data_IF_688384992097
#
_entry.id   IF_688384992097
#
_cell.length_a   1.000
_cell.length_b   1.000
_cell.length_c   1.000
_cell.angle_alpha   90.00
_cell.angle_beta   90.00
_cell.angle_gamma   90.00
#
_symmetry.space_group_name_H-M   'P 1'
#
loop_
_entity.id
_entity.type
_entity.pdbx_description
1 polymer ?
#
# COMPACT_ATOMS: atom_id res chain seq x y z
N UNK A 1 19.66 -1.88 -15.64
CA UNK A 1 18.76 -1.33 -14.44
C UNK A 1 18.04 0.16 -14.94
N UNK A 2 17.02 0.44 -14.64
CA UNK A 2 16.39 1.98 -15.44
C UNK A 2 17.02 2.86 -15.35
N UNK A 3 17.82 3.37 -14.63
CA UNK A 3 18.67 4.55 -14.32
C UNK A 3 17.45 5.24 -13.17
N UNK A 4 16.60 4.89 -12.67
CA UNK A 4 15.79 6.05 -11.72
C UNK A 4 15.99 5.95 -10.10
N UNK A 5 17.15 4.72 -9.76
CA UNK A 5 17.66 5.00 -8.52
C UNK A 5 18.87 4.99 -8.11
N UNK A 6 19.41 6.12 -7.15
CA UNK A 6 20.91 5.64 -6.80
C UNK A 6 20.96 5.65 -5.64
N UNK A 7 21.97 4.90 -5.11
CA UNK A 7 22.48 4.51 -3.85
C UNK A 7 23.66 5.08 -3.44
N UNK A 8 23.24 5.82 -2.21
CA UNK A 8 24.21 6.90 -1.47
C UNK A 8 24.73 5.83 -0.37
N UNK A 9 25.76 6.21 0.26
CA UNK A 9 26.33 5.79 1.99
C UNK A 9 25.52 6.99 2.35
N UNK A 10 25.62 5.83 3.21
CA UNK A 10 24.45 6.96 4.86
C UNK A 10 25.95 6.95 5.71
N UNK A 11 26.21 8.20 5.75
CA UNK A 11 27.19 9.10 6.58
C UNK A 11 27.38 8.61 8.14
N UNK A 12 26.03 8.15 8.39
CA UNK A 12 25.85 7.77 10.32
C UNK A 12 26.41 6.48 10.38
N UNK A 13 26.38 5.82 9.69
CA UNK A 13 26.71 4.30 9.44
C UNK A 13 26.81 3.74 7.83
N UNK A 14 27.89 3.27 8.04
CA UNK A 14 28.58 2.85 6.39
C UNK A 14 28.10 1.21 6.10
N UNK A 15 27.59 0.58 7.06
CA UNK A 15 26.40 -0.37 6.87
C UNK A 15 25.29 -0.03 6.18
N UNK A 16 24.67 0.95 6.11
CA UNK A 16 23.39 1.67 5.73
C UNK A 16 23.62 2.20 4.42
N UNK A 17 22.76 2.13 3.77
CA UNK A 17 22.65 2.78 2.02
C UNK A 17 21.29 3.75 1.94
N UNK A 18 21.56 4.92 1.82
CA UNK A 18 20.51 5.64 1.10
C UNK A 18 20.17 5.81 -0.14
N UNK A 19 18.93 5.11 -0.15
CA UNK A 19 18.11 5.38 -1.43
C UNK A 19 17.11 6.29 -1.89
N UNK A 20 17.82 7.14 -2.91
CA UNK A 20 17.01 8.41 -3.37
C UNK A 20 16.48 8.37 -5.06
N UNK A 21 15.65 9.32 -5.48
CA UNK A 21 15.74 9.39 -6.92
C UNK A 21 16.69 10.14 -7.38
N UNK A 22 17.35 9.31 -8.77
CA UNK A 22 18.19 9.78 -9.18
C UNK A 22 17.24 11.13 -10.42
N UNK A 23 17.81 12.35 -11.15
CA UNK A 23 17.45 13.63 -11.76
C UNK A 23 16.49 12.77 -13.06
N UNK A 24 17.12 11.71 -13.03
CA UNK A 24 16.01 11.15 -14.08
C UNK A 24 14.74 10.93 -13.63
N UNK A 25 14.30 9.76 -12.03
CA UNK A 25 13.73 9.62 -11.62
C UNK A 25 13.00 10.81 -11.51
N UNK A 26 13.50 12.07 -10.94
CA UNK A 26 12.57 13.01 -10.63
C UNK A 26 11.82 13.69 -11.73
N UNK A 27 12.64 13.93 -12.79
CA UNK A 27 11.79 14.12 -13.79
C UNK A 27 10.53 13.28 -14.60
N UNK A 28 10.99 11.45 -14.51
CA UNK A 28 9.75 10.79 -14.81
C UNK A 28 8.41 10.72 -13.70
N UNK A 29 9.00 11.38 -12.45
CA UNK A 29 8.04 11.95 -11.10
C UNK A 29 7.30 12.95 -11.71
N UNK A 30 7.56 13.72 -12.01
CA UNK A 30 6.92 15.02 -12.04
C UNK A 30 6.07 14.92 -13.24
N UNK A 31 6.31 14.12 -14.57
CA UNK A 31 5.42 13.57 -15.72
C UNK A 31 4.40 12.84 -15.08
N UNK A 32 5.16 12.11 -13.81
CA UNK A 32 3.39 10.83 -13.30
C UNK A 32 2.35 11.40 -13.04
N UNK A 33 3.09 12.37 -12.10
CA UNK A 33 2.17 13.33 -11.16
C UNK A 33 0.64 14.30 -11.87
N UNK A 34 0.96 14.48 -12.88
CA UNK A 34 -0.28 14.90 -14.10
C UNK A 34 -0.74 13.89 -13.90
N UNK A 35 -0.77 12.71 -14.46
CA UNK A 35 -1.34 11.56 -14.86
C UNK A 35 -2.01 10.68 -13.25
N UNK A 36 -1.45 11.20 -12.28
CA UNK A 36 -1.91 10.48 -11.17
C UNK A 36 -3.08 11.50 -10.60
N UNK A 37 -2.78 12.98 -11.00
CA UNK A 37 -3.88 14.06 -10.82
C UNK A 37 -5.16 13.56 -11.21
N UNK A 38 -5.11 13.10 -12.72
CA UNK A 38 -6.11 13.23 -13.70
C UNK A 38 -6.78 11.84 -13.10
N UNK A 39 -5.87 10.34 -12.31
CA UNK A 39 -6.72 9.31 -11.93
C UNK A 39 -7.16 9.79 -10.79
N UNK A 40 -6.70 10.67 -9.48
CA UNK A 40 -7.50 10.88 -8.67
C UNK A 40 -8.58 11.56 -8.30
N UNK A 41 -8.87 12.56 -9.33
CA UNK A 41 -9.85 13.41 -9.52
C UNK A 41 -10.97 12.44 -10.20
N UNK A 42 -10.39 11.60 -11.02
CA UNK A 42 -11.52 10.82 -12.11
C UNK A 42 -12.36 10.07 -10.76
N UNK A 43 -11.18 9.02 -10.23
CA UNK A 43 -11.87 8.20 -8.87
C UNK A 43 -12.64 8.94 -8.02
N UNK A 44 -12.62 10.15 -7.65
CA UNK A 44 -13.06 11.26 -6.61
C UNK A 44 -14.62 11.68 -7.27
N UNK A 45 -14.72 11.92 -8.60
CA UNK A 45 -16.02 12.19 -9.78
C UNK A 45 -16.62 10.45 -9.20
N UNK A 46 -16.14 9.73 -9.67
CA UNK A 46 -16.93 8.54 -9.73
C UNK A 46 -17.34 8.33 -7.84
N UNK A 47 -16.99 8.28 -6.83
CA UNK A 47 -17.04 7.87 -5.59
C UNK A 47 -17.99 8.88 -4.71
N UNK A 48 -17.52 10.18 -4.80
CA UNK A 48 -17.90 11.01 -4.54
C UNK A 48 -19.77 11.09 -3.93
N UNK A 49 -20.64 11.05 -5.02
CA UNK A 49 -21.97 11.05 -5.32
C UNK A 49 -22.20 9.32 -4.63
N UNK A 50 -21.57 8.50 -4.04
CA UNK A 50 -21.99 7.15 -3.41
C UNK A 50 -22.23 7.45 -1.90
N UNK A 51 -23.49 6.90 -1.76
CA UNK A 51 -23.27 6.89 0.38
C UNK A 51 -22.81 5.70 0.75
N UNK A 52 -22.21 5.11 0.24
CA UNK A 52 -20.53 4.12 0.87
C UNK A 52 -19.60 3.93 0.39
N UNK A 53 -19.04 4.68 1.13
CA UNK A 53 -17.04 5.16 0.88
C UNK A 53 -16.55 4.02 1.32
N UNK A 54 -16.39 3.22 -0.59
CA UNK A 54 -15.77 2.09 -0.98
C UNK A 54 -14.61 2.28 -0.52
N UNK A 55 -13.63 3.24 -0.77
CA UNK A 55 -11.99 3.30 -0.25
C UNK A 55 -11.75 3.47 1.42
N UNK A 56 -12.72 3.56 1.84
CA UNK A 56 -12.12 3.67 3.63
C UNK A 56 -12.70 1.83 3.62
N UNK A 57 -14.12 1.57 3.21
CA UNK A 57 -14.05 -0.07 3.55
C UNK A 57 -12.89 -1.01 3.26
N UNK A 58 -12.06 -0.78 2.15
CA UNK A 58 -10.97 -1.33 1.89
C UNK A 58 -9.90 -0.86 2.31
N UNK A 59 -9.58 0.27 2.86
CA UNK A 59 -8.42 0.65 4.11
C UNK A 59 -8.92 0.12 5.68
N UNK A 60 -10.43 -0.34 5.73
CA UNK A 60 -10.50 -0.84 7.08
C UNK A 60 -10.44 -2.17 6.89
N UNK A 61 -10.73 -2.71 5.51
CA UNK A 61 -10.36 -4.19 5.59
C UNK A 61 -8.69 -5.07 5.79
N UNK A 62 -7.69 -3.85 4.98
CA UNK A 62 -6.60 -3.87 4.64
C UNK A 62 -5.72 -3.48 6.03
N UNK A 63 -6.39 -2.84 7.13
CA UNK A 63 -6.02 -2.60 8.72
C UNK A 63 -6.57 -4.18 9.26
N UNK A 64 -7.55 -5.15 8.86
CA UNK A 64 -8.15 -5.92 9.69
C UNK A 64 -7.16 -7.09 9.29
N UNK A 65 -6.46 -6.82 8.18
CA UNK A 65 -5.55 -8.15 7.69
C UNK A 65 -4.29 -7.66 8.38
N UNK A 66 -3.70 -6.51 8.11
CA UNK A 66 -2.53 -6.13 9.13
C UNK A 66 -2.13 -6.65 10.55
N UNK A 67 -3.55 -6.27 11.47
CA UNK A 67 -3.84 -6.98 12.56
C UNK A 67 -4.13 -8.16 12.72
N UNK A 68 -4.52 -9.24 12.00
CA UNK A 68 -4.81 -10.59 12.08
C UNK A 68 -5.12 -11.01 10.09
N UNK A 69 -4.03 -12.37 9.94
CA UNK A 69 -4.08 -12.68 9.10
C UNK A 69 -5.09 -13.53 8.26
N UNK A 70 -5.68 -13.55 7.08
CA UNK A 70 -6.76 -14.41 7.13
C UNK A 70 -6.77 -16.02 7.30
N UNK A 71 -5.64 -16.39 7.61
CA UNK A 71 -4.91 -17.90 7.56
C UNK A 71 -5.52 -18.14 9.49
N UNK A 72 -4.95 -16.94 9.84
CA UNK A 72 -4.97 -17.15 11.50
C UNK A 72 -6.53 -17.28 11.56
N UNK A 73 -7.38 -16.75 11.29
CA UNK A 73 -8.75 -16.08 11.22
C UNK A 73 -9.53 -17.76 10.75
N UNK A 74 -9.29 -18.49 9.72
CA UNK A 74 -9.51 -19.79 9.26
C UNK A 74 -9.56 -20.90 10.23
N UNK A 75 -8.14 -20.91 11.22
CA UNK A 75 -7.53 -21.38 12.11
C UNK A 75 -8.67 -21.18 13.39
N UNK A 76 -8.39 -20.28 13.96
CA UNK A 76 -9.22 -20.12 14.96
C UNK A 76 -10.98 -20.74 14.83
N UNK A 77 -11.47 -20.18 13.56
CA UNK A 77 -12.48 -20.80 12.94
C UNK A 77 -13.38 -22.10 13.25
N UNK A 78 -11.91 -22.82 12.74
CA UNK A 78 -11.86 -24.76 12.73
C UNK A 78 -11.45 -24.98 14.11
N UNK A 79 -10.76 -24.99 14.91
CA UNK A 79 -10.25 -24.67 16.30
C UNK A 79 -11.78 -24.50 16.85
N UNK A 80 -13.36 -23.88 17.10
CA UNK A 80 -13.92 -23.55 17.72
C UNK A 80 -14.96 -24.45 17.38
N UNK A 81 -14.86 -25.00 16.05
CA UNK A 81 -15.97 -26.05 15.27
C UNK A 81 -15.27 -27.77 15.76
N UNK A 82 -14.17 -27.59 15.89
CA UNK A 82 -13.11 -28.83 16.36
C UNK A 82 -14.06 -28.95 18.03
N UNK A 83 -14.19 -27.91 18.56
CA UNK A 83 -14.51 -27.80 20.29
C UNK A 83 -15.91 -28.00 20.56
N UNK A 84 -16.76 -27.64 19.47
CA UNK A 84 -18.25 -27.77 19.56
C UNK A 84 -18.74 -28.77 18.92
N UNK A 85 -18.01 -29.79 18.29
CA UNK A 85 -18.21 -31.24 17.83
C UNK A 85 -17.72 -32.58 19.10
N UNK A 86 -17.23 -31.91 19.86
CA UNK A 86 -16.64 -32.92 21.07
C UNK A 86 -17.51 -32.73 22.50
#
# INVERSE_FOLDING_TARGET
KAGLIVSLQDPEDKRRRLLTLSEHGVELLTRMEVAWRDIARSLHQLLEPHTHHLLRAIEEVEDGFSRKPFLQRIREVKRKRQWEEV
#
